data_IF_908992868480
#
_entry.id   IF_908992868480
#
_cell.length_a   1.000
_cell.length_b   1.000
_cell.length_c   1.000
_cell.angle_alpha   90.00
_cell.angle_beta   90.00
_cell.angle_gamma   90.00
#
_symmetry.space_group_name_H-M   'P 1'
#
loop_
_entity.id
_entity.type
_entity.pdbx_description
1 polymer ?
#
# COMPACT_ATOMS: atom_id res chain seq x y z
N UNK A 1 -0.29 -27.58 26.08
CA UNK A 1 0.49 -26.85 27.02
C UNK A 1 1.44 -26.62 25.90
N UNK A 2 1.63 -26.61 24.05
CA UNK A 2 2.90 -26.04 23.61
C UNK A 2 2.43 -24.38 23.19
N UNK A 3 0.88 -23.88 22.36
CA UNK A 3 0.38 -22.84 22.22
C UNK A 3 0.83 -22.22 23.37
N UNK A 4 0.55 -21.85 24.64
CA UNK A 4 0.78 -21.34 25.37
C UNK A 4 2.04 -20.67 25.98
N UNK A 5 3.48 -21.77 25.40
CA UNK A 5 4.69 -21.15 25.58
C UNK A 5 4.73 -20.36 24.67
N UNK A 6 4.05 -20.00 23.12
CA UNK A 6 4.10 -19.68 21.91
C UNK A 6 3.74 -18.72 21.99
N UNK A 7 2.72 -18.42 22.62
CA UNK A 7 1.77 -16.87 22.26
C UNK A 7 1.85 -16.20 23.65
N UNK A 8 2.28 -16.38 24.96
CA UNK A 8 2.09 -15.62 26.43
C UNK A 8 3.79 -15.56 26.56
N UNK A 9 4.69 -15.81 25.99
CA UNK A 9 6.25 -15.21 25.94
C UNK A 9 6.24 -14.01 24.85
N UNK A 10 6.90 -13.12 25.53
CA UNK A 10 7.49 -11.79 24.68
C UNK A 10 7.78 -12.08 23.43
N UNK A 11 7.09 -11.46 22.30
CA UNK A 11 7.71 -11.63 21.27
C UNK A 11 9.00 -10.61 20.77
N UNK A 12 9.73 -11.54 20.06
CA UNK A 12 10.83 -11.13 20.23
C UNK A 12 11.14 -9.83 19.18
N UNK A 13 11.24 -8.79 18.99
CA UNK A 13 11.21 -7.49 18.20
C UNK A 13 12.68 -7.32 17.78
N UNK A 14 12.63 -7.34 16.25
CA UNK A 14 13.70 -7.32 15.39
C UNK A 14 13.78 -6.08 14.68
N UNK A 15 14.58 -4.96 15.04
CA UNK A 15 14.54 -3.79 14.07
C UNK A 15 15.25 -3.74 13.02
N UNK A 16 14.71 -3.99 11.84
CA UNK A 16 15.32 -3.88 10.43
C UNK A 16 16.15 -2.97 9.93
N UNK A 17 16.11 -1.56 10.53
CA UNK A 17 16.48 -0.56 10.43
C UNK A 17 17.98 -0.55 10.36
N UNK A 18 18.51 -1.40 11.81
CA UNK A 18 20.11 -1.39 11.72
C UNK A 18 20.69 -3.13 11.41
N UNK A 19 19.52 -3.47 11.16
CA UNK A 19 20.59 -4.71 10.54
C UNK A 19 21.11 -4.36 9.06
N UNK A 20 22.37 -4.69 8.78
CA UNK A 20 23.10 -4.48 7.75
C UNK A 20 22.31 -5.55 5.95
N UNK A 21 22.43 -4.82 4.88
CA UNK A 21 21.94 -5.49 4.05
C UNK A 21 22.68 -6.74 3.65
N UNK A 22 23.78 -7.27 3.82
CA UNK A 22 24.57 -8.69 3.67
C UNK A 22 24.54 -9.35 4.33
N UNK A 23 23.46 -8.79 5.89
CA UNK A 23 23.25 -9.90 6.78
C UNK A 23 21.70 -10.17 6.58
N UNK A 24 20.62 -9.26 5.86
CA UNK A 24 19.37 -9.49 5.50
C UNK A 24 19.27 -10.72 4.52
N UNK A 25 20.28 -10.32 3.40
CA UNK A 25 20.82 -11.19 1.95
C UNK A 25 21.02 -12.72 2.46
N UNK A 26 21.09 -13.41 3.94
CA UNK A 26 21.34 -14.48 4.22
C UNK A 26 19.89 -14.74 4.87
N UNK A 27 19.21 -14.29 5.21
CA UNK A 27 17.39 -15.10 5.61
C UNK A 27 16.48 -15.53 4.44
N UNK A 28 17.24 -15.59 3.38
CA UNK A 28 16.38 -16.95 2.61
C UNK A 28 15.28 -16.19 2.18
N UNK A 29 13.88 -16.63 2.30
CA UNK A 29 12.96 -16.29 1.96
C UNK A 29 12.36 -15.04 2.38
N UNK A 30 12.64 -14.69 3.75
CA UNK A 30 12.12 -13.73 4.26
C UNK A 30 12.84 -11.87 3.92
N UNK A 31 13.83 -12.31 3.33
CA UNK A 31 15.27 -11.45 3.06
C UNK A 31 14.76 -10.14 1.82
N UNK A 32 13.83 -10.46 0.50
CA UNK A 32 13.26 -10.15 0.13
C UNK A 32 12.27 -8.55 0.82
N UNK A 33 11.44 -9.52 1.42
CA UNK A 33 10.52 -8.24 2.47
C UNK A 33 11.04 -7.46 3.51
N UNK A 34 12.17 -7.78 4.05
CA UNK A 34 12.93 -7.36 5.07
C UNK A 34 13.91 -6.11 4.26
N UNK A 35 14.72 -6.36 3.25
CA UNK A 35 15.37 -5.16 2.18
C UNK A 35 14.14 -4.35 1.77
N UNK A 36 12.80 -4.62 1.38
CA UNK A 36 11.90 -3.74 0.72
C UNK A 36 11.47 -3.01 2.06
N UNK A 37 10.63 -3.43 3.15
CA UNK A 37 11.00 -3.45 4.61
C UNK A 37 11.58 -2.01 4.99
N UNK A 38 13.13 -2.04 4.92
CA UNK A 38 13.97 -1.37 5.21
C UNK A 38 14.01 -0.07 4.83
N UNK A 39 14.14 -0.21 3.53
CA UNK A 39 14.23 0.89 2.43
C UNK A 39 13.08 1.37 1.38
N UNK A 40 12.33 1.14 1.47
CA UNK A 40 10.70 1.31 1.48
C UNK A 40 10.35 2.93 1.21
N UNK A 41 10.83 3.72 2.72
CA UNK A 41 10.87 5.07 2.75
C UNK A 41 12.57 5.99 2.40
N UNK A 42 13.07 5.20 1.87
CA UNK A 42 14.05 5.67 1.60
C UNK A 42 14.19 6.10 0.01
N UNK A 43 14.62 7.92 -0.46
CA UNK A 43 14.14 7.92 -1.65
C UNK A 43 14.42 7.06 -2.99
N UNK A 44 15.41 6.22 -3.24
CA UNK A 44 16.17 5.84 -4.09
C UNK A 44 15.81 3.99 -3.78
N UNK A 45 14.99 3.40 -4.91
CA UNK A 45 14.40 2.37 -4.81
C UNK A 45 15.74 1.68 -5.42
N UNK A 46 16.47 2.44 -6.35
CA UNK A 46 16.91 1.62 -7.80
C UNK A 46 18.32 0.85 -6.97
N UNK A 47 18.31 1.75 -5.97
CA UNK A 47 19.69 0.76 -5.31
C UNK A 47 19.81 -0.45 -4.99
N UNK A 48 18.66 -0.97 -4.92
CA UNK A 48 18.26 -2.07 -4.03
C UNK A 48 18.15 -3.46 -5.53
N UNK A 49 18.07 -2.89 -6.57
CA UNK A 49 17.60 -3.90 -8.09
C UNK A 49 18.44 -4.81 -8.23
N UNK A 50 19.58 -4.70 -8.26
CA UNK A 50 20.53 -5.78 -8.01
C UNK A 50 20.90 -6.93 -6.94
N UNK A 51 20.47 -6.54 -5.62
CA UNK A 51 20.33 -7.39 -4.26
C UNK A 51 19.12 -8.29 -4.67
N UNK A 52 18.28 -7.60 -5.05
CA UNK A 52 16.29 -8.14 -5.54
C UNK A 52 16.63 -9.05 -6.57
N UNK A 53 17.65 -8.74 -7.37
CA UNK A 53 17.44 -9.75 -8.62
C UNK A 53 18.53 -10.79 -8.22
N UNK A 54 19.07 -10.68 -7.05
CA UNK A 54 19.53 -12.21 -6.86
C UNK A 54 19.44 -13.15 -6.06
N UNK A 55 18.19 -11.93 -5.15
CA UNK A 55 16.98 -12.60 -4.53
C UNK A 55 16.31 -13.39 -4.68
N UNK A 56 15.93 -13.23 -6.04
CA UNK A 56 14.98 -13.66 -6.83
C UNK A 56 15.85 -15.05 -7.52
N UNK A 57 16.66 -14.51 -7.99
CA UNK A 57 17.48 -15.77 -8.85
C UNK A 57 17.93 -17.06 -7.77
N UNK A 58 17.96 -16.48 -6.64
CA UNK A 58 18.21 -17.67 -5.83
C UNK A 58 16.33 -18.94 -5.47
N UNK A 59 15.60 -17.97 -6.06
CA UNK A 59 14.19 -18.61 -5.71
C UNK A 59 13.87 -19.18 -4.43
N UNK A 60 14.16 -18.80 -3.49
CA UNK A 60 13.59 -19.05 -2.47
C UNK A 60 12.19 -18.26 -1.85
N UNK A 61 11.66 -16.95 -2.69
CA UNK A 61 10.43 -16.61 -2.84
C UNK A 61 9.31 -17.57 -3.63
N UNK A 62 8.30 -17.94 -2.87
CA UNK A 62 7.06 -17.93 -4.15
C UNK A 62 6.12 -17.24 -4.21
N UNK A 63 5.00 -17.61 -5.23
CA UNK A 63 4.28 -16.57 -5.56
C UNK A 63 3.82 -16.15 -4.42
N UNK A 64 3.23 -16.37 -3.59
CA UNK A 64 2.58 -15.51 -2.18
C UNK A 64 3.42 -15.01 -1.57
N UNK A 65 4.85 -14.84 -1.38
CA UNK A 65 5.48 -13.90 -1.12
C UNK A 65 5.88 -12.95 -2.21
N UNK A 66 5.91 -12.89 -3.47
CA UNK A 66 6.01 -11.94 -4.28
C UNK A 66 5.06 -10.98 -4.15
N UNK A 67 3.61 -11.66 -4.28
CA UNK A 67 2.17 -11.12 -3.86
C UNK A 67 2.39 -9.91 -2.83
N UNK A 68 2.49 -10.65 -1.26
CA UNK A 68 3.08 -10.01 -0.44
C UNK A 68 3.81 -8.98 -0.68
N UNK A 69 4.84 -8.35 -1.27
CA UNK A 69 5.74 -7.63 -1.26
C UNK A 69 5.26 -6.77 -1.96
N UNK A 70 4.66 -7.34 -4.02
CA UNK A 70 3.86 -6.11 -4.81
C UNK A 70 2.98 -5.32 -3.87
N UNK A 71 1.90 -6.24 -2.82
CA UNK A 71 1.08 -5.43 -2.49
C UNK A 71 1.38 -4.58 -1.66
N UNK A 72 2.74 -5.14 -0.63
CA UNK A 72 3.24 -3.65 0.66
C UNK A 72 3.89 -2.66 -0.28
N UNK A 73 4.69 -2.47 -1.03
CA UNK A 73 5.28 -1.76 -2.26
C UNK A 73 4.23 -0.65 -2.53
N UNK A 74 2.83 -1.49 -2.89
CA UNK A 74 2.22 -0.69 -4.06
C UNK A 74 1.05 0.23 -3.04
N UNK A 75 1.10 -0.34 -1.64
CA UNK A 75 0.45 0.69 -0.45
C UNK A 75 1.23 1.12 0.38
N UNK A 76 2.23 1.04 0.44
CA UNK A 76 3.07 1.72 1.34
C UNK A 76 3.95 2.86 0.29
N UNK A 77 4.63 2.31 -0.97
CA UNK A 77 5.48 3.61 -1.89
C UNK A 77 5.02 4.43 -2.60
N UNK A 78 5.80 4.89 -3.25
CA UNK A 78 5.10 6.22 -4.60
C UNK A 78 4.86 4.88 -5.94
N UNK A 79 4.00 4.59 -5.88
CA UNK A 79 3.37 4.05 -7.13
C UNK A 79 4.35 3.91 -8.24
N UNK A 80 4.63 5.34 -8.86
CA UNK A 80 5.36 5.83 -10.15
C UNK A 80 6.92 5.34 -9.90
N UNK A 81 7.36 5.31 -8.99
CA UNK A 81 8.95 4.92 -8.90
C UNK A 81 8.46 2.95 -8.39
N UNK A 82 7.62 2.47 -8.24
CA UNK A 82 7.58 1.35 -7.69
C UNK A 82 7.15 0.65 -9.53
N UNK A 83 6.81 1.09 -10.47
CA UNK A 83 6.35 0.93 -11.91
C UNK A 83 8.07 0.66 -12.29
N UNK A 84 8.78 2.00 -12.42
CA UNK A 84 10.11 1.73 -12.82
C UNK A 84 10.48 0.94 -12.30
N UNK A 85 11.06 0.74 -11.11
CA UNK A 85 11.99 -0.54 -10.04
C UNK A 85 11.05 -1.84 -10.42
N UNK A 86 9.91 -2.12 -11.01
CA UNK A 86 9.21 -3.49 -11.10
C UNK A 86 9.87 -4.24 -12.51
N UNK A 87 9.95 -3.13 -13.68
CA UNK A 87 10.37 -2.91 -14.74
C UNK A 87 11.70 -3.32 -14.80
N UNK A 88 12.62 -2.84 -14.36
CA UNK A 88 13.89 -3.21 -13.98
C UNK A 88 14.26 -4.31 -13.45
N UNK A 89 13.70 -4.70 -12.45
CA UNK A 89 14.25 -6.21 -11.42
C UNK A 89 13.14 -7.10 -13.14
N UNK A 90 12.59 -6.87 -13.55
CA UNK A 90 11.44 -7.71 -14.53
C UNK A 90 12.94 -8.29 -15.59
N UNK A 91 13.38 -7.02 -16.11
CA UNK A 91 14.21 -7.07 -17.50
C UNK A 91 15.47 -7.94 -16.96
N UNK A 92 16.19 -8.03 -15.87
CA UNK A 92 17.07 -8.88 -15.61
C UNK A 92 16.82 -10.19 -15.30
N UNK A 93 15.70 -10.73 -15.26
CA UNK A 93 15.35 -11.97 -14.35
C UNK A 93 14.28 -12.47 -15.71
N UNK A 94 14.36 -12.52 -16.93
CA UNK A 94 13.61 -13.03 -17.94
C UNK A 94 12.70 -14.35 -17.77
N UNK A 95 13.11 -15.33 -16.75
CA UNK A 95 12.58 -16.50 -16.06
C UNK A 95 10.98 -16.02 -15.42
N UNK A 96 11.21 -14.57 -14.91
CA UNK A 96 10.32 -14.68 -13.96
C UNK A 96 9.59 -13.18 -14.49
N UNK A 97 9.75 -12.76 -15.82
CA UNK A 97 9.18 -11.59 -16.19
C UNK A 97 7.84 -11.60 -16.56
N UNK A 98 7.08 -12.40 -17.38
CA UNK A 98 5.96 -12.57 -17.37
C UNK A 98 4.84 -12.60 -16.54
N UNK A 99 4.79 -13.42 -15.38
CA UNK A 99 4.28 -13.28 -14.16
C UNK A 99 4.76 -11.96 -12.99
N UNK A 100 5.88 -11.41 -13.08
CA UNK A 100 5.88 -10.02 -12.06
C UNK A 100 5.09 -9.18 -12.98
N UNK A 101 5.04 -9.34 -14.68
CA UNK A 101 4.40 -8.16 -15.40
C UNK A 101 2.79 -8.39 -15.14
N UNK A 102 2.70 -9.83 -15.29
CA UNK A 102 0.76 -9.74 -14.15
C UNK A 102 0.69 -9.83 -13.45
N UNK A 103 1.36 -9.76 -12.24
CA UNK A 103 1.00 -9.02 -11.01
C UNK A 103 1.12 -7.62 -10.54
N UNK A 104 1.97 -7.45 -11.20
CA UNK A 104 2.19 -5.85 -11.53
C UNK A 104 1.00 -5.15 -12.43
N UNK A 105 0.26 -5.63 -13.45
CA UNK A 105 -0.80 -5.36 -14.15
C UNK A 105 -2.37 -4.75 -13.40
N UNK A 106 -2.60 -6.53 -12.73
CA UNK A 106 -3.39 -6.78 -11.73
C UNK A 106 -3.33 -5.61 -10.61
N UNK A 107 -2.21 -5.44 -9.99
CA UNK A 107 -2.18 -4.08 -9.06
C UNK A 107 -2.41 -2.84 -9.47
N UNK A 108 -1.81 -2.49 -10.56
CA UNK A 108 -2.55 -1.28 -11.48
C UNK A 108 -4.23 -1.55 -12.03
N UNK A 109 -5.02 -2.47 -12.12
CA UNK A 109 -5.88 -2.62 -12.41
C UNK A 109 -6.82 -2.06 -11.27
N UNK A 110 -6.26 -2.82 -9.69
CA UNK A 110 -6.97 -3.03 -8.49
C UNK A 110 -6.96 -1.36 -8.16
N UNK A 111 -5.79 -0.84 -8.53
CA UNK A 111 -5.70 0.11 -8.18
C UNK A 111 -6.46 1.56 -8.61
N UNK A 112 -6.62 1.50 -9.88
CA UNK A 112 -7.35 2.40 -10.85
C UNK A 112 -8.86 2.35 -10.77
N UNK A 113 -9.19 0.70 -10.52
CA UNK A 113 -10.83 0.62 -9.78
C UNK A 113 -10.96 1.25 -8.40
N UNK A 114 -10.17 0.80 -7.22
CA UNK A 114 -10.07 1.24 -6.15
C UNK A 114 -10.10 3.05 -6.33
N UNK A 115 -9.49 3.88 -6.71
CA UNK A 115 -9.09 5.21 -7.10
C UNK A 115 -10.48 5.85 -7.90
N UNK A 116 -11.02 4.94 -8.60
CA UNK A 116 -12.22 5.58 -9.35
C UNK A 116 -13.55 5.25 -8.29
N UNK A 117 -13.51 4.44 -7.58
CA UNK A 117 -14.97 4.09 -6.34
C UNK A 117 -14.38 5.41 -5.34
N UNK A 118 -13.24 6.19 -4.83
CA UNK A 118 -12.86 6.55 -3.88
C UNK A 118 -13.30 7.84 -4.40
N UNK A 119 -12.77 8.20 -5.72
CA UNK A 119 -13.29 9.62 -6.58
C UNK A 119 -14.71 10.05 -6.46
N UNK A 120 -15.17 8.70 -6.84
CA UNK A 120 -16.99 9.09 -6.80
C UNK A 120 -17.73 9.01 -5.66
N UNK A 121 -17.12 8.35 -4.41
CA UNK A 121 -17.41 8.73 -3.18
C UNK A 121 -17.40 10.02 -2.46
N UNK A 122 -15.75 10.51 -2.73
CA UNK A 122 -15.47 12.01 -2.09
C UNK A 122 -15.92 13.13 -3.28
N UNK A 123 -16.12 12.60 -4.95
CA UNK A 123 -17.47 14.16 -5.30
C UNK A 123 -18.25 13.97 -5.00
N UNK A 124 -19.29 12.72 -4.44
CA UNK A 124 -20.33 12.96 -4.18
C UNK A 124 -20.58 13.35 -2.60
N UNK A 125 -19.85 13.14 -1.87
CA UNK A 125 -19.50 14.23 -0.53
C UNK A 125 -19.23 15.35 -0.65
N UNK A 126 -18.69 15.83 -1.57
CA UNK A 126 -18.72 16.98 -1.78
C UNK A 126 -19.42 17.65 -2.19
N UNK A 127 -20.22 17.18 -3.11
CA UNK A 127 -21.17 17.97 -3.83
C UNK A 127 -22.47 18.02 -2.73
N UNK A 128 -22.29 16.74 -2.27
CA UNK A 128 -23.53 16.66 -0.66
C UNK A 128 -23.47 17.89 0.25
N UNK A 129 -21.89 18.62 0.65
CA UNK A 129 -21.37 19.71 1.27
C UNK A 129 -21.93 20.95 0.37
N UNK A 130 -21.36 20.49 -0.50
CA UNK A 130 -21.75 21.79 -1.31
C UNK A 130 -23.16 22.58 -1.46
N UNK A 131 -24.08 21.62 -1.82
CA UNK A 131 -25.59 21.65 -1.27
C UNK A 131 -26.18 22.26 -0.19
N UNK A 132 -25.42 21.03 0.99
CA UNK A 132 -25.71 21.65 2.00
C UNK A 132 -25.42 22.98 2.36
N UNK A 133 -24.33 23.24 2.09
CA UNK A 133 -24.07 25.01 2.48
C UNK A 133 -24.98 26.00 1.68
N UNK A 134 -25.33 25.73 0.71
CA UNK A 134 -26.10 26.56 -0.25
C UNK A 134 -27.57 26.86 0.47
N UNK A 135 -27.83 25.91 0.71
CA UNK A 135 -29.51 25.45 1.51
C UNK A 135 -29.31 25.92 2.82
N UNK A 136 -28.48 25.84 3.69
CA UNK A 136 -28.12 26.64 5.52
C UNK A 136 -27.35 28.21 4.39
N UNK A 137 -27.18 28.42 3.97
CA UNK A 137 -27.55 29.96 3.35
C UNK A 137 -28.79 30.45 3.05
N UNK A 138 -29.39 29.56 2.22
CA UNK A 138 -30.64 29.88 1.90
C UNK A 138 -31.66 29.88 2.97
N UNK A 139 -31.00 29.89 4.36
CA UNK A 139 -32.33 29.77 5.40
C UNK A 139 -32.46 28.30 5.90
N UNK A 140 -32.37 27.14 5.71
CA UNK A 140 -33.26 25.95 5.20
C UNK A 140 -32.64 25.38 6.67
N UNK A 141 -33.73 24.93 7.69
CA UNK A 141 -33.38 24.37 8.83
C UNK A 141 -31.99 23.01 8.69
N UNK A 142 -31.27 23.11 9.37
CA UNK A 142 -30.50 21.95 9.70
C UNK A 142 -30.84 20.33 9.69
N UNK A 143 -32.32 20.11 10.39
CA UNK A 143 -32.62 18.88 10.56
C UNK A 143 -33.64 18.96 8.73
N UNK A 144 -34.07 19.75 8.07
CA UNK A 144 -33.65 19.88 6.29
C UNK A 144 -32.87 19.32 5.85
N UNK A 145 -32.08 20.16 5.68
CA UNK A 145 -30.50 19.82 5.25
C UNK A 145 -30.05 18.31 5.14
N UNK A 146 -30.11 17.72 6.29
CA UNK A 146 -29.13 16.64 6.58
C UNK A 146 -30.33 15.79 6.12
N UNK A 147 -31.30 15.55 6.15
CA UNK A 147 -32.45 14.82 5.39
C UNK A 147 -32.45 14.67 4.09
N UNK A 148 -32.17 16.18 3.41
CA UNK A 148 -32.07 16.08 1.68
C UNK A 148 -30.52 15.55 1.14
N UNK A 149 -29.83 16.09 1.64
CA UNK A 149 -27.86 15.72 1.37
C UNK A 149 -27.70 14.41 1.71
N UNK A 150 -28.64 13.83 3.00
CA UNK A 150 -28.07 12.61 3.53
C UNK A 150 -26.89 12.43 4.34
N UNK A 151 -26.13 13.93 4.45
CA UNK A 151 -25.21 13.83 5.15
C UNK A 151 -25.26 13.17 6.79
N UNK A 152 -24.23 12.53 7.30
CA UNK A 152 -24.56 12.27 8.72
C UNK A 152 -24.50 13.96 9.38
N UNK A 153 -25.16 14.36 10.79
CA UNK A 153 -24.45 15.20 11.52
C UNK A 153 -23.00 15.84 11.95
N UNK A 154 -22.17 14.80 11.74
CA UNK A 154 -20.78 14.82 12.08
C UNK A 154 -20.05 15.68 10.56
N UNK A 155 -20.74 15.12 9.77
CA UNK A 155 -20.30 16.03 8.40
C UNK A 155 -20.03 17.11 8.25
N UNK A 156 -21.13 18.05 8.88
CA UNK A 156 -21.72 19.66 9.42
C UNK A 156 -21.15 20.09 10.91
N UNK A 157 -20.52 19.15 11.41
CA UNK A 157 -19.87 19.50 12.83
C UNK A 157 -18.38 19.96 12.64
N UNK A 158 -17.76 19.75 11.54
CA UNK A 158 -16.41 19.56 10.93
C UNK A 158 -16.03 20.75 10.46
N UNK A 159 -16.78 21.78 10.37
CA UNK A 159 -16.26 22.97 9.40
C UNK A 159 -16.44 24.35 10.43
N UNK A 160 -16.90 24.14 11.60
CA UNK A 160 -17.08 25.67 12.34
C UNK A 160 -15.50 25.77 13.08
N UNK A 161 -14.69 25.40 12.43
CA UNK A 161 -13.41 26.34 13.10
C UNK A 161 -12.98 27.02 11.96
#
# INVERSE_FOLDING_TARGET
MIARKLYATAFPLVDITVVPDDEIMRHRRVALLELIQKHIRQRDLMGLVEQLVALLVKGYANDTQLQSLFNYMMYTGDAARFNTFIRQVAMRIPQHKEKIMTIAERLRQEGHRNGLQQGKQEGQRLAALRIARSMLNDGFDRDTVLRVTGLAPADLASENH
#
